data_IF_546363980363
#
_entry.id   IF_546363980363
#
_cell.length_a   1.000
_cell.length_b   1.000
_cell.length_c   1.000
_cell.angle_alpha   90.00
_cell.angle_beta   90.00
_cell.angle_gamma   90.00
#
_symmetry.space_group_name_H-M   'P 1'
#
loop_
_entity.id
_entity.type
_entity.pdbx_description
1 polymer ?
#
# COMPACT_ATOMS: atom_id res chain seq x y z
N UNK A 1 21.89 5.19 -9.79
CA UNK A 1 21.51 3.66 -10.34
C UNK A 1 22.65 2.79 -9.37
N UNK A 2 21.87 2.07 -8.67
CA UNK A 2 22.39 0.42 -8.30
C UNK A 2 22.23 -0.45 -9.19
N UNK A 3 23.81 -1.09 -8.96
CA UNK A 3 24.14 -2.30 -9.42
C UNK A 3 23.89 -3.71 -8.98
N UNK A 4 22.46 -3.99 -9.62
CA UNK A 4 22.05 -4.99 -8.70
C UNK A 4 23.07 -6.48 -8.67
N UNK A 5 23.81 -6.69 -9.53
CA UNK A 5 24.74 -7.76 -8.96
C UNK A 5 25.77 -7.59 -8.68
N UNK A 6 25.93 -6.01 -7.87
CA UNK A 6 27.34 -6.41 -6.96
C UNK A 6 26.19 -6.03 -5.58
N UNK A 7 25.16 -5.53 -5.62
CA UNK A 7 24.41 -4.96 -4.42
C UNK A 7 23.97 -5.68 -3.37
N UNK A 8 24.58 -5.51 -2.23
CA UNK A 8 24.01 -6.03 -0.96
C UNK A 8 22.98 -5.73 -0.13
N UNK A 9 21.73 -6.87 0.31
CA UNK A 9 20.90 -6.34 0.90
C UNK A 9 21.29 -5.64 2.37
N UNK A 10 20.83 -4.47 2.88
CA UNK A 10 20.98 -3.84 3.90
C UNK A 10 20.21 -4.81 5.21
N UNK A 11 20.57 -4.48 6.44
CA UNK A 11 19.82 -4.92 7.67
C UNK A 11 20.51 -6.90 8.21
N UNK A 12 19.99 -7.11 8.79
CA UNK A 12 20.55 -8.15 9.76
C UNK A 12 19.93 -9.80 9.50
N UNK A 13 18.26 -9.61 8.75
CA UNK A 13 17.16 -10.72 8.16
C UNK A 13 18.27 -11.77 7.78
N UNK A 14 19.27 -12.90 8.35
CA UNK A 14 19.06 -13.58 7.37
C UNK A 14 17.96 -14.51 6.65
N UNK A 15 18.16 -14.70 5.09
CA UNK A 15 17.12 -15.19 4.29
C UNK A 15 17.06 -16.46 3.81
N UNK A 16 16.36 -17.28 3.54
CA UNK A 16 16.39 -18.82 3.54
C UNK A 16 17.67 -18.70 1.98
N UNK A 17 18.19 -19.79 1.82
CA UNK A 17 18.73 -20.31 0.61
C UNK A 17 18.28 -20.06 -0.39
N UNK A 18 16.52 -20.59 -0.89
CA UNK A 18 15.89 -20.25 -1.59
C UNK A 18 16.13 -19.26 -2.65
N UNK A 19 15.75 -18.19 -1.62
CA UNK A 19 15.71 -16.31 -1.51
C UNK A 19 17.41 -16.71 -2.46
N UNK A 20 18.07 -16.62 -1.23
CA UNK A 20 19.44 -16.62 -1.81
C UNK A 20 19.85 -17.15 -3.50
N UNK A 21 19.35 -17.61 -3.67
CA UNK A 21 19.33 -18.45 -4.93
C UNK A 21 18.65 -18.10 -6.15
N UNK A 22 17.53 -17.63 -5.27
CA UNK A 22 16.50 -17.02 -6.76
C UNK A 22 16.40 -15.61 -6.95
N UNK A 23 16.84 -14.93 -6.13
CA UNK A 23 17.02 -13.27 -6.07
C UNK A 23 17.34 -12.76 -7.45
N UNK A 24 19.02 -13.04 -7.49
CA UNK A 24 19.82 -12.69 -8.47
C UNK A 24 19.27 -13.09 -9.40
N UNK A 25 18.73 -14.93 -9.78
CA UNK A 25 18.32 -15.15 -11.32
C UNK A 25 17.43 -14.37 -11.26
N UNK A 26 16.31 -13.55 -10.60
CA UNK A 26 14.93 -12.79 -10.96
C UNK A 26 15.58 -11.87 -11.83
N UNK A 27 16.77 -11.05 -11.51
CA UNK A 27 17.53 -9.90 -11.62
C UNK A 27 18.27 -10.15 -13.17
N UNK A 28 18.41 -11.38 -13.27
CA UNK A 28 18.85 -11.75 -14.11
C UNK A 28 18.14 -11.72 -15.43
N UNK A 29 17.05 -12.42 -15.03
CA UNK A 29 15.91 -12.94 -16.34
C UNK A 29 15.09 -11.77 -16.80
N UNK A 30 15.04 -10.95 -15.71
CA UNK A 30 14.05 -8.95 -15.97
C UNK A 30 15.29 -8.65 -17.43
N UNK A 31 16.82 -8.67 -16.48
CA UNK A 31 17.67 -7.54 -17.34
C UNK A 31 18.05 -8.61 -18.87
N UNK A 32 17.54 -9.86 -18.52
CA UNK A 32 17.88 -10.30 -20.50
C UNK A 32 16.57 -10.30 -21.06
N UNK A 33 15.12 -10.34 -20.19
CA UNK A 33 13.76 -10.07 -20.92
C UNK A 33 13.72 -8.52 -21.31
N UNK A 34 14.43 -7.49 -20.84
CA UNK A 34 13.97 -6.42 -21.28
C UNK A 34 13.17 -5.92 -20.36
N UNK A 35 12.47 -6.09 -19.44
CA UNK A 35 11.62 -5.91 -18.57
C UNK A 35 12.05 -4.40 -17.86
N UNK A 36 12.92 -3.86 -17.30
CA UNK A 36 13.73 -2.72 -16.79
C UNK A 36 13.73 -1.50 -17.81
N UNK A 37 13.60 -1.64 -19.56
CA UNK A 37 13.36 -1.36 -20.20
C UNK A 37 11.64 -0.92 -21.01
N UNK A 38 10.74 -1.56 -20.30
CA UNK A 38 9.48 -1.72 -20.68
C UNK A 38 8.95 -0.73 -19.26
N UNK A 39 9.13 -1.18 -18.50
CA UNK A 39 8.10 -0.54 -17.25
C UNK A 39 9.29 0.11 -16.20
N UNK A 40 8.42 1.24 -16.36
CA UNK A 40 8.41 2.68 -15.66
C UNK A 40 8.15 2.97 -14.09
N UNK A 41 8.43 3.84 -13.79
CA UNK A 41 7.73 4.18 -11.87
C UNK A 41 6.56 4.48 -11.94
N UNK A 42 5.83 3.99 -10.76
CA UNK A 42 4.80 3.91 -10.41
C UNK A 42 3.36 5.14 -10.70
N UNK A 43 2.59 4.67 -11.75
CA UNK A 43 1.64 6.00 -11.98
C UNK A 43 0.11 6.36 -11.36
N UNK A 44 0.09 5.15 -10.10
CA UNK A 44 -1.14 5.12 -9.19
C UNK A 44 -0.87 4.00 -8.22
N UNK A 45 -1.96 4.11 -7.21
CA UNK A 45 -2.67 3.35 -6.21
C UNK A 45 -4.16 3.22 -6.57
N UNK A 46 -4.67 1.84 -6.32
CA UNK A 46 -5.83 1.01 -6.59
C UNK A 46 -6.46 1.07 -5.23
N UNK A 47 -7.50 1.37 -4.53
CA UNK A 47 -8.32 1.13 -3.45
C UNK A 47 -9.61 1.07 -3.69
N UNK A 48 -10.27 -0.17 -3.27
CA UNK A 48 -11.66 0.03 -3.40
C UNK A 48 -12.48 0.16 -2.07
N UNK A 49 -13.39 0.80 -1.68
CA UNK A 49 -14.07 0.45 -0.76
C UNK A 49 -15.54 -0.43 -0.82
N UNK A 50 -16.38 -0.85 0.27
CA UNK A 50 -17.96 -1.22 -0.46
C UNK A 50 -18.78 0.07 -0.40
N UNK A 51 -20.27 -0.08 -1.46
CA UNK A 51 -20.81 0.66 -2.17
C UNK A 51 -21.48 1.60 -0.96
N UNK A 52 -21.41 2.98 -1.16
CA UNK A 52 -21.80 4.11 -0.27
C UNK A 52 -20.67 4.38 0.54
N UNK A 53 -19.58 4.12 0.19
CA UNK A 53 -18.27 4.54 1.10
C UNK A 53 -17.40 5.59 0.13
N UNK A 54 -17.75 5.48 -1.04
CA UNK A 54 -17.08 5.92 -1.85
C UNK A 54 -16.52 7.67 -1.36
N UNK A 55 -17.62 8.34 -1.68
CA UNK A 55 -17.24 10.44 -1.04
C UNK A 55 -16.82 10.42 0.34
N UNK A 56 -17.93 9.55 1.24
CA UNK A 56 -16.86 9.54 2.49
C UNK A 56 -15.72 9.15 2.75
N UNK A 57 -14.99 8.20 1.53
CA UNK A 57 -13.44 7.89 2.03
C UNK A 57 -12.86 9.17 1.02
N UNK A 58 -13.47 9.49 0.04
CA UNK A 58 -12.58 10.71 -0.54
C UNK A 58 -12.57 11.93 0.90
N UNK A 59 -13.75 12.02 1.30
CA UNK A 59 -13.69 13.24 2.18
C UNK A 59 -12.36 12.75 3.36
N UNK A 60 -12.38 11.43 4.49
CA UNK A 60 -11.45 11.18 4.86
C UNK A 60 -9.87 11.73 4.02
N UNK A 61 -9.53 11.13 2.83
CA UNK A 61 -8.68 11.05 2.67
C UNK A 61 -7.86 12.67 2.93
N UNK A 62 -9.18 14.02 1.68
CA UNK A 62 -8.63 15.00 1.59
C UNK A 62 -7.96 15.46 2.78
N UNK A 63 -8.94 15.04 4.45
CA UNK A 63 -8.54 15.54 5.25
C UNK A 63 -7.29 14.99 6.05
N UNK A 64 -6.48 13.74 5.61
CA UNK A 64 -5.85 12.98 6.07
C UNK A 64 -4.39 13.00 5.19
N UNK A 65 -4.64 13.35 4.29
CA UNK A 65 -3.42 13.06 3.45
C UNK A 65 -3.40 14.30 2.43
N UNK A 66 -2.41 14.26 1.16
CA UNK A 66 -2.02 15.44 0.02
C UNK A 66 -3.30 15.06 -0.93
N UNK A 67 -3.90 13.83 -1.00
CA UNK A 67 -4.57 13.94 -2.34
C UNK A 67 -5.85 14.60 -2.32
N UNK A 68 -6.51 15.08 -3.81
CA UNK A 68 -8.01 15.85 -3.54
C UNK A 68 -8.17 15.36 -5.07
N UNK A 69 -9.62 15.42 -5.24
CA UNK A 69 -10.38 14.66 -6.23
C UNK A 69 -10.08 15.35 -7.19
N UNK A 70 -10.41 14.94 -7.77
CA UNK A 70 -9.74 15.63 -9.90
C UNK A 70 -11.74 15.34 -10.68
N UNK A 71 -11.93 14.07 -10.56
CA UNK A 71 -12.53 13.57 -11.48
C UNK A 71 -13.65 12.03 -10.77
N UNK A 72 -14.81 11.97 -11.55
CA UNK A 72 -16.05 10.43 -11.31
C UNK A 72 -15.86 10.18 -12.76
N UNK A 73 -15.81 8.57 -12.93
CA UNK A 73 -16.14 7.96 -13.64
C UNK A 73 -17.37 6.57 -13.53
N UNK A 74 -17.63 6.62 -14.52
CA UNK A 74 -18.93 5.42 -14.46
C UNK A 74 -19.12 4.46 -15.09
N UNK A 75 -18.65 3.22 -14.93
CA UNK A 75 -18.20 1.91 -15.70
C UNK A 75 -19.81 0.88 -15.29
N UNK A 76 -19.70 -0.26 -15.52
CA UNK A 76 -21.20 -0.73 -15.95
C UNK A 76 -21.01 -1.57 -13.98
N UNK A 77 -20.31 -1.61 -13.63
CA UNK A 77 -19.73 -2.25 -11.90
C UNK A 77 -19.57 -0.81 -11.01
N UNK A 78 -18.77 -0.02 -11.35
CA UNK A 78 -18.36 0.82 -10.51
C UNK A 78 -18.23 2.24 -10.28
N UNK A 79 -18.03 3.28 -9.54
CA UNK A 79 -17.71 4.43 -9.88
C UNK A 79 -16.37 4.35 -9.33
N UNK A 80 -15.53 5.46 -10.58
CA UNK A 80 -14.25 4.85 -10.49
C UNK A 80 -13.97 6.59 -10.13
N UNK A 81 -12.90 7.43 -8.54
CA UNK A 81 -12.83 8.21 -8.68
C UNK A 81 -11.15 8.41 -8.77
N UNK A 82 -10.53 9.55 -9.01
CA UNK A 82 -9.35 9.78 -9.69
C UNK A 82 -8.42 11.17 -8.20
N UNK A 83 -8.27 11.14 -7.78
CA UNK A 83 -7.21 12.05 -6.75
C UNK A 83 -6.15 12.15 -6.72
N UNK A 84 -5.28 12.98 -7.14
CA UNK A 84 -4.19 13.79 -7.14
C UNK A 84 -3.43 14.68 -5.97
N UNK A 85 -2.22 14.31 -5.43
CA UNK A 85 -1.48 14.64 -4.51
C UNK A 85 -0.76 15.92 -5.31
N UNK A 86 0.62 15.55 -5.37
CA UNK A 86 1.55 16.27 -5.47
C UNK A 86 1.57 15.70 -7.45
N UNK A 87 2.47 16.87 -8.06
CA UNK A 87 2.53 16.66 -9.34
C UNK A 87 3.01 15.95 -9.41
N UNK A 88 3.97 14.97 -9.31
CA UNK A 88 5.01 14.01 -9.82
C UNK A 88 4.46 12.45 -9.01
N UNK A 89 3.34 12.54 -7.93
CA UNK A 89 2.99 11.89 -7.21
C UNK A 89 2.78 10.19 -8.35
N UNK A 90 2.02 9.32 -7.59
CA UNK A 90 1.09 8.80 -8.00
C UNK A 90 -0.20 9.20 -7.63
N UNK A 91 -0.77 8.98 -8.84
CA UNK A 91 -2.22 8.87 -8.54
C UNK A 91 -3.13 7.81 -7.73
N UNK A 92 -3.83 8.43 -6.71
CA UNK A 92 -4.73 7.58 -6.23
C UNK A 92 -5.91 7.26 -6.95
N UNK A 93 -6.79 6.24 -7.46
CA UNK A 93 -7.81 5.94 -7.80
C UNK A 93 -8.55 5.12 -6.42
N UNK A 94 -9.84 5.49 -6.04
CA UNK A 94 -10.67 4.72 -5.35
C UNK A 94 -11.96 4.26 -6.29
N UNK A 95 -12.23 2.75 -6.13
CA UNK A 95 -13.19 1.78 -6.60
C UNK A 95 -14.54 2.22 -5.94
N UNK A 96 -15.43 2.22 -5.93
CA UNK A 96 -16.97 2.08 -5.27
C UNK A 96 -17.37 1.34 -6.13
N UNK A 97 -18.36 0.13 -6.01
CA UNK A 97 -19.09 -0.75 -6.47
C UNK A 97 -20.39 0.14 -6.90
N UNK A 98 -21.49 -0.34 -7.68
CA UNK A 98 -22.37 0.07 -8.11
C UNK A 98 -23.81 -0.49 -7.02
N UNK A 99 -23.76 -1.46 -6.64
CA UNK A 99 -24.62 -2.43 -5.58
C UNK A 99 -23.83 -3.00 -4.49
N UNK A 100 -24.78 -3.02 -3.79
CA UNK A 100 -24.30 -3.88 -2.24
C UNK A 100 -24.11 -4.84 -2.83
N UNK A 101 -24.84 -6.17 -3.82
CA UNK A 101 -24.71 -7.02 -4.00
C UNK A 101 -23.40 -7.28 -5.14
N UNK A 102 -22.41 -6.18 -5.28
CA UNK A 102 -21.64 -6.85 -5.77
C UNK A 102 -20.54 -8.20 -5.15
N UNK A 103 -20.35 -8.52 -6.41
CA UNK A 103 -19.18 -9.66 -5.66
C UNK A 103 -18.20 -10.18 -7.31
N UNK A 104 -16.97 -10.42 -6.84
CA UNK A 104 -16.05 -10.45 -7.53
C UNK A 104 -14.95 -12.01 -6.83
N UNK A 105 -13.70 -11.94 -7.18
CA UNK A 105 -13.12 -12.18 -6.66
C UNK A 105 -12.65 -12.17 -5.41
N UNK A 106 -12.29 -10.97 -4.89
CA UNK A 106 -12.14 -9.95 -3.87
C UNK A 106 -12.86 -10.28 -3.01
N UNK A 107 -14.30 -9.91 -3.24
CA UNK A 107 -15.33 -10.21 -2.27
C UNK A 107 -15.47 -11.53 -1.93
N UNK A 108 -15.18 -12.71 -2.46
CA UNK A 108 -15.14 -14.30 -2.00
C UNK A 108 -13.70 -14.08 -1.32
N UNK A 109 -12.29 -13.96 -1.39
CA UNK A 109 -11.24 -13.45 -0.59
C UNK A 109 -11.43 -13.43 0.88
N UNK A 110 -12.06 -11.73 0.65
CA UNK A 110 -12.44 -10.88 2.28
C UNK A 110 -13.64 -11.83 2.97
N UNK A 111 -14.73 -12.29 2.15
CA UNK A 111 -15.67 -13.22 3.01
C UNK A 111 -15.14 -14.54 3.93
N UNK A 112 -13.93 -15.23 3.58
CA UNK A 112 -13.53 -15.84 3.76
C UNK A 112 -12.88 -15.57 5.06
N UNK A 113 -12.45 -14.07 6.11
CA UNK A 113 -11.96 -14.16 7.24
C UNK A 113 -12.69 -12.94 7.74
N UNK A 114 -12.59 -13.31 9.35
CA UNK A 114 -13.36 -12.86 10.16
C UNK A 114 -13.37 -11.00 10.43
N UNK A 115 -12.32 -10.80 10.60
CA UNK A 115 -12.34 -8.99 10.45
C UNK A 115 -12.29 -8.41 9.03
N UNK A 116 -12.71 -9.61 7.99
CA UNK A 116 -13.20 -8.22 6.82
C UNK A 116 -14.64 -8.48 6.21
N UNK A 117 -15.02 -9.90 6.53
CA UNK A 117 -16.79 -10.53 6.51
C UNK A 117 -17.68 -9.08 6.03
N UNK A 118 -17.48 -8.53 6.82
CA UNK A 118 -18.50 -7.09 7.10
C UNK A 118 -18.39 -5.68 6.11
N UNK A 119 -17.01 -6.02 5.36
CA UNK A 119 -16.77 -5.02 4.81
C UNK A 119 -16.08 -5.48 3.37
N UNK A 120 -16.62 -6.89 2.69
CA UNK A 120 -16.18 -7.74 1.68
C UNK A 120 -15.44 -7.31 0.23
N UNK A 121 -15.94 -5.72 -0.22
CA UNK A 121 -15.04 -4.94 -1.36
C UNK A 121 -13.60 -4.17 -0.60
N UNK A 122 -13.95 -3.73 0.50
CA UNK A 122 -12.68 -2.80 1.20
C UNK A 122 -11.53 -3.69 1.13
N UNK A 123 -10.64 -2.81 -0.06
CA UNK A 123 -8.86 -3.56 -0.13
C UNK A 123 -8.60 -2.47 -0.56
N UNK A 124 -7.42 -2.56 -0.52
CA UNK A 124 -5.85 -1.89 -1.69
C UNK A 124 -6.23 -3.13 -2.49
N UNK A 125 -6.33 -2.55 -3.92
CA UNK A 125 -6.70 -3.93 -4.93
C UNK A 125 -5.00 -3.61 -5.62
N UNK A 126 -4.25 -3.12 -5.67
CA UNK A 126 -3.04 -2.96 -6.51
C UNK A 126 -2.30 -1.22 -6.71
N UNK A 127 -1.31 -1.85 -7.28
CA UNK A 127 -0.43 -0.65 -7.76
C UNK A 127 -0.52 -0.76 -9.43
N UNK A 128 -0.06 0.01 -10.05
CA UNK A 128 -0.31 1.15 -11.45
C UNK A 128 1.35 1.32 -11.89
N UNK A 129 1.57 0.48 -12.44
CA UNK A 129 3.01 0.94 -12.89
C UNK A 129 3.03 1.66 -14.44
N UNK A 130 4.03 2.73 -14.80
CA UNK A 130 4.26 3.41 -16.39
C UNK A 130 4.31 2.39 -17.22
N UNK A 131 3.75 1.83 -18.33
CA UNK A 131 5.13 1.22 -19.28
C UNK A 131 5.00 1.89 -20.77
N UNK A 132 6.13 1.02 -21.82
CA UNK A 132 5.96 1.82 -23.05
C UNK A 132 4.80 1.04 -23.74
N UNK A 133 4.24 -0.04 -23.66
CA UNK A 133 3.21 -1.01 -24.19
C UNK A 133 3.10 -2.29 -23.75
N UNK A 134 1.64 -2.20 -22.91
CA UNK A 134 0.64 -3.36 -22.58
C UNK A 134 0.91 -4.81 -22.99
N UNK A 135 1.22 -4.45 -24.32
CA UNK A 135 1.51 -5.89 -25.11
C UNK A 135 2.68 -6.69 -24.99
N UNK A 136 3.88 -5.30 -25.46
CA UNK A 136 5.39 -5.79 -25.09
C UNK A 136 5.63 -6.45 -23.77
N UNK A 137 5.25 -5.26 -22.82
CA UNK A 137 4.99 -6.39 -21.14
C UNK A 137 4.57 -7.68 -20.99
N UNK A 138 3.01 -8.04 -21.71
CA UNK A 138 2.80 -9.53 -21.62
C UNK A 138 3.33 -10.79 -22.15
N UNK A 139 4.04 -10.05 -23.54
CA UNK A 139 5.18 -11.37 -24.13
C UNK A 139 6.21 -11.63 -23.35
N UNK A 140 6.88 -10.65 -22.57
CA UNK A 140 8.09 -10.66 -21.59
C UNK A 140 7.50 -11.06 -20.41
N UNK A 141 6.28 -11.44 -19.75
CA UNK A 141 5.71 -12.08 -18.24
C UNK A 141 4.61 -12.90 -18.22
N UNK A 142 4.32 -13.26 -19.64
CA UNK A 142 3.02 -14.21 -19.83
C UNK A 142 3.82 -15.57 -19.77
N UNK A 143 4.89 -15.62 -20.73
CA UNK A 143 5.87 -16.64 -20.66
C UNK A 143 6.65 -16.97 -18.88
N UNK A 144 6.63 -16.27 -18.44
CA UNK A 144 7.24 -16.49 -16.91
C UNK A 144 6.20 -17.49 -16.30
N UNK A 145 5.10 -17.10 -16.36
CA UNK A 145 4.04 -17.66 -15.72
C UNK A 145 3.25 -16.44 -15.07
N UNK A 146 3.62 -15.18 -14.89
CA UNK A 146 2.67 -13.99 -14.36
C UNK A 146 1.56 -14.11 -15.36
N UNK A 147 0.00 -14.38 -14.68
CA UNK A 147 -1.34 -14.15 -15.23
C UNK A 147 -1.56 -12.84 -15.67
N UNK A 148 -2.53 -12.70 -16.69
CA UNK A 148 -3.21 -11.28 -16.36
C UNK A 148 -4.97 -11.43 -16.70
N UNK A 149 -5.48 -10.12 -15.73
CA UNK A 149 -6.87 -10.49 -16.24
C UNK A 149 -7.14 -9.99 -17.73
N UNK A 150 -7.96 -10.55 -18.16
CA UNK A 150 -8.90 -10.47 -19.32
C UNK A 150 -9.94 -9.82 -19.98
N UNK A 151 -10.70 -9.60 -20.73
CA UNK A 151 -11.90 -8.64 -20.87
C UNK A 151 -12.34 -10.57 -20.97
N UNK A 152 -13.57 -10.25 -19.71
CA UNK A 152 -14.97 -11.70 -19.88
C UNK A 152 -14.50 -12.75 -18.90
N UNK A 153 -13.00 -12.47 -18.27
CA UNK A 153 -12.67 -13.14 -17.39
C UNK A 153 -12.67 -12.47 -15.70
N UNK A 154 -13.06 -10.90 -15.74
CA UNK A 154 -13.33 -10.42 -14.78
C UNK A 154 -14.80 -9.74 -14.28
N UNK A 155 -15.10 -9.36 -13.97
CA UNK A 155 -16.29 -8.53 -13.25
C UNK A 155 -16.17 -7.10 -13.53
N UNK A 156 -15.23 -6.73 -12.55
CA UNK A 156 -14.61 -5.37 -13.03
C UNK A 156 -14.34 -5.14 -14.34
N UNK A 157 -14.57 -4.23 -15.34
CA UNK A 157 -14.11 -4.29 -16.16
C UNK A 157 -12.42 -3.51 -16.09
N UNK A 158 -12.65 -2.55 -15.07
CA UNK A 158 -11.65 -1.96 -14.89
C UNK A 158 -9.94 -2.27 -15.28
N UNK A 159 -10.19 -3.65 -14.42
CA UNK A 159 -8.70 -4.54 -14.34
C UNK A 159 -8.52 -5.31 -16.06
N UNK A 160 -9.33 -5.11 -16.97
CA UNK A 160 -9.01 -5.04 -18.19
C UNK A 160 -9.35 -4.60 -19.46
N UNK A 161 -9.07 -2.95 -19.33
CA UNK A 161 -9.23 -2.32 -20.23
C UNK A 161 -7.89 -2.25 -21.60
N UNK A 162 -8.33 -1.76 -22.57
CA UNK A 162 -7.83 -1.69 -23.53
C UNK A 162 -6.14 -1.09 -23.19
N UNK A 163 -6.12 -0.08 -23.00
CA UNK A 163 -4.77 0.69 -21.81
C UNK A 163 -4.63 0.36 -20.53
N UNK A 164 -4.64 -0.23 -20.04
CA UNK A 164 -4.52 -0.75 -18.55
C UNK A 164 -4.81 -2.08 -18.06
N UNK A 165 -3.74 -2.83 -18.06
CA UNK A 165 -3.62 -4.37 -17.77
C UNK A 165 -3.41 -3.93 -16.35
N UNK A 166 -3.68 -5.56 -15.84
CA UNK A 166 -3.50 -5.78 -14.11
C UNK A 166 -3.13 -7.97 -14.57
N UNK A 167 -2.41 -7.90 -13.64
CA UNK A 167 -2.23 -9.34 -13.51
C UNK A 167 -3.91 -9.93 -12.61
N UNK A 168 -3.92 -11.21 -12.84
CA UNK A 168 -4.11 -12.02 -11.96
C UNK A 168 -3.78 -11.56 -10.19
N UNK A 169 -4.72 -11.87 -9.45
CA UNK A 169 -4.40 -11.75 -7.81
C UNK A 169 -3.26 -12.73 -7.64
N UNK A 170 -2.40 -12.22 -6.86
CA UNK A 170 -1.58 -12.61 -6.66
C UNK A 170 -1.14 -13.63 -5.10
N UNK A 171 -0.68 -14.93 -5.86
CA UNK A 171 -1.35 -16.13 -4.68
C UNK A 171 -0.71 -15.90 -3.13
N UNK A 172 0.28 -14.64 -2.82
CA UNK A 172 0.88 -14.41 -1.73
C UNK A 172 0.21 -13.37 -1.27
N UNK A 173 -0.17 -12.14 -2.07
CA UNK A 173 -0.41 -11.11 -1.01
C UNK A 173 -2.05 -10.91 -1.67
N UNK A 174 -3.11 -11.65 -2.58
CA UNK A 174 -3.80 -10.65 -3.19
C UNK A 174 -4.24 -9.26 -3.26
N UNK A 175 -2.84 -8.77 -3.69
CA UNK A 175 -2.70 -7.99 -4.47
C UNK A 175 -2.63 -7.88 -6.34
N UNK A 176 -2.88 -6.93 -6.47
CA UNK A 176 -2.43 -6.75 -8.29
C UNK A 176 -1.65 -5.86 -8.71
N UNK A 177 -0.95 -6.09 -9.63
CA UNK A 177 0.02 -5.27 -10.51
C UNK A 177 -0.69 -5.11 -11.75
N UNK A 178 -1.22 -3.63 -11.84
CA UNK A 178 -1.47 -2.87 -13.09
C UNK A 178 -0.14 -1.76 -14.13
N UNK A 179 -0.64 -2.20 -15.17
CA UNK A 179 0.03 -1.42 -16.09
C UNK A 179 -0.70 -0.66 -16.80
N UNK A 180 0.03 0.51 -17.36
CA UNK A 180 -0.70 1.92 -17.92
C UNK A 180 0.45 2.25 -19.29
N UNK A 181 -0.43 2.63 -20.53
CA UNK A 181 0.62 3.61 -21.21
C UNK A 181 0.99 4.79 -21.21
N UNK A 182 -0.43 5.74 -20.61
CA UNK A 182 -0.82 6.98 -20.88
C UNK A 182 -1.00 7.56 -19.47
N UNK A 183 -0.24 8.55 -19.21
CA UNK A 183 0.06 9.42 -18.21
C UNK A 183 -1.38 9.50 -17.17
N UNK A 184 -1.86 8.91 -16.18
CA UNK A 184 -2.93 9.05 -15.25
C UNK A 184 -3.59 10.68 -14.81
N UNK A 185 -2.97 11.55 -15.37
CA UNK A 185 -3.40 12.84 -15.58
C UNK A 185 -5.05 12.77 -15.77
N UNK A 186 -5.90 11.97 -16.19
CA UNK A 186 -7.57 11.86 -16.06
C UNK A 186 -7.18 9.95 -16.49
N UNK A 187 -8.75 9.92 -16.00
CA UNK A 187 -9.07 8.39 -16.60
C UNK A 187 -9.53 8.04 -18.27
N UNK A 188 -10.09 9.65 -18.82
CA UNK A 188 -10.43 9.61 -19.59
C UNK A 188 -9.95 8.88 -20.72
N UNK A 189 -8.48 9.09 -20.44
CA UNK A 189 -7.64 8.11 -21.51
C UNK A 189 -7.32 6.29 -21.56
N UNK A 190 -8.31 5.93 -20.38
CA UNK A 190 -8.35 4.40 -19.83
C UNK A 190 -9.58 3.95 -20.92
N UNK A 191 -10.37 4.95 -21.47
CA UNK A 191 -12.19 4.66 -21.73
C UNK A 191 -12.85 4.23 -20.68
N UNK A 192 -13.07 4.57 -19.36
CA UNK A 192 -14.04 3.56 -18.13
C UNK A 192 -14.75 3.39 -18.44
N UNK A 193 -15.68 4.48 -19.20
CA UNK A 193 -17.27 4.31 -19.24
C UNK A 193 -17.76 5.83 -19.11
N UNK A 194 -18.58 6.30 -18.46
CA UNK A 194 -19.40 7.72 -18.57
C UNK A 194 -19.00 8.23 -17.39
N UNK A 195 -18.65 9.89 -17.86
CA UNK A 195 -18.00 10.61 -17.02
C UNK A 195 -19.22 11.29 -15.93
N UNK A 196 -18.82 11.39 -14.90
CA UNK A 196 -20.04 11.95 -13.47
C UNK A 196 -19.29 13.09 -13.09
N UNK A 197 -20.48 14.40 -13.66
CA UNK A 197 -20.22 15.71 -12.48
C UNK A 197 -21.17 15.48 -11.06
N UNK A 198 -20.03 15.07 -10.71
CA UNK A 198 -20.35 15.55 -9.00
C UNK A 198 -20.94 16.81 -8.47
N UNK A 199 -22.22 16.98 -8.21
CA UNK A 199 -22.98 18.16 -7.71
C UNK A 199 -22.48 19.01 -6.55
N UNK A 200 -22.86 19.92 -6.29
CA UNK A 200 -22.50 21.05 -4.65
C UNK A 200 -22.61 20.27 -3.33
N UNK A 201 -23.86 18.95 -3.62
CA UNK A 201 -24.36 18.48 -2.32
C UNK A 201 -23.23 17.55 -1.87
N UNK A 202 -23.01 16.71 -3.19
CA UNK A 202 -21.84 15.37 -3.03
C UNK A 202 -20.81 15.87 -2.89
N UNK A 203 -20.35 16.69 -2.98
CA UNK A 203 -18.88 17.45 -3.04
C UNK A 203 -18.82 18.16 -1.58
N UNK A 204 -19.72 18.23 -0.81
CA UNK A 204 -19.92 19.01 0.37
C UNK A 204 -18.80 18.49 1.50
N UNK A 205 -18.98 17.22 1.48
CA UNK A 205 -18.19 16.56 2.93
C UNK A 205 -16.52 17.11 2.10
N UNK A 206 -16.10 16.93 1.03
CA UNK A 206 -15.16 16.66 0.39
C UNK A 206 -14.31 18.90 0.59
N UNK A 207 -15.10 19.29 0.20
CA UNK A 207 -14.97 21.30 0.50
C UNK A 207 -14.65 21.08 2.18
N UNK A 208 -15.44 20.64 2.50
CA UNK A 208 -15.46 20.81 4.27
C UNK A 208 -13.93 20.33 4.66
N UNK A 209 -13.58 18.84 4.29
CA UNK A 209 -12.59 18.57 4.66
C UNK A 209 -11.19 19.62 4.34
N UNK A 210 -11.53 20.05 2.95
CA UNK A 210 -10.48 20.83 2.52
C UNK A 210 -9.97 22.01 3.11
N UNK A 211 -11.15 22.63 3.60
CA UNK A 211 -11.06 23.92 4.22
C UNK A 211 -10.73 23.20 5.55
N UNK A 212 -11.23 22.51 6.29
CA UNK A 212 -10.94 21.75 7.33
C UNK A 212 -8.52 21.95 7.67
N UNK A 213 -8.87 21.53 6.35
CA UNK A 213 -6.88 21.04 6.08
C UNK A 213 -6.53 22.28 6.19
N UNK A 214 -6.81 23.32 5.53
CA UNK A 214 -6.37 24.34 5.20
C UNK A 214 -6.22 25.59 6.20
N UNK A 215 -7.37 25.43 7.01
CA UNK A 215 -7.48 26.93 8.38
C UNK A 215 -6.36 25.67 9.22
N UNK A 216 -6.14 24.49 9.39
CA UNK A 216 -5.51 24.05 10.50
C UNK A 216 -4.13 23.53 10.18
N UNK A 217 -3.34 24.80 8.63
CA UNK A 217 -2.03 24.54 8.60
C UNK A 217 -1.82 23.56 7.96
N UNK A 218 -2.51 22.31 7.85
CA UNK A 218 -1.65 20.94 7.39
C UNK A 218 -0.97 21.35 5.71
N UNK A 219 -1.23 22.01 5.24
CA UNK A 219 -0.82 22.17 3.41
C UNK A 219 0.27 22.24 3.56
N UNK A 220 1.00 21.38 2.47
CA UNK A 220 2.84 21.60 2.41
C UNK A 220 3.33 20.57 3.61
N UNK A 221 2.56 20.27 4.63
CA UNK A 221 2.85 19.32 5.67
C UNK A 221 3.13 18.10 5.16
N UNK A 222 1.98 17.42 5.08
CA UNK A 222 1.79 15.74 4.20
C UNK A 222 2.42 15.65 2.90
N UNK A 223 3.09 15.01 2.32
CA UNK A 223 3.73 14.99 1.47
C UNK A 223 3.44 13.69 0.85
N UNK A 224 4.05 12.93 -0.42
CA UNK A 224 3.14 11.87 -0.71
C UNK A 224 3.70 10.79 -0.22
N UNK A 225 2.95 9.48 -0.74
CA UNK A 225 3.20 8.16 -0.30
C UNK A 225 4.51 8.00 -0.28
N UNK A 226 5.13 7.79 1.15
CA UNK A 226 6.37 6.88 1.54
C UNK A 226 6.44 5.43 1.26
N UNK A 227 5.58 4.46 1.68
CA UNK A 227 5.94 3.24 1.65
C UNK A 227 4.63 2.43 1.35
N UNK A 228 4.48 1.56 1.31
CA UNK A 228 3.13 0.83 1.06
C UNK A 228 3.74 -0.93 1.82
N UNK A 229 2.89 -0.95 2.70
CA UNK A 229 3.21 -2.47 3.75
C UNK A 229 2.33 -3.36 3.31
N UNK A 230 3.19 -4.55 2.89
CA UNK A 230 1.69 -5.41 2.81
C UNK A 230 2.55 -6.85 3.76
N UNK A 231 1.38 -7.21 4.72
CA UNK A 231 0.97 -8.37 5.43
C UNK A 231 0.94 -9.80 4.73
N UNK A 232 2.03 -10.85 4.78
CA UNK A 232 1.82 -12.17 4.51
C UNK A 232 2.05 -13.08 5.56
N UNK A 233 1.50 -14.29 5.21
CA UNK A 233 2.12 -15.92 6.26
C UNK A 233 3.32 -15.91 6.08
N UNK A 234 4.10 -16.08 7.72
CA UNK A 234 5.59 -16.53 7.75
C UNK A 234 5.77 -17.20 6.69
N UNK A 235 5.24 -18.49 5.91
CA UNK A 235 5.97 -19.47 4.76
C UNK A 235 5.87 -18.35 3.59
N UNK A 236 5.38 -17.66 3.42
CA UNK A 236 5.06 -17.06 1.87
C UNK A 236 5.75 -15.48 1.65
N UNK A 237 6.50 -14.94 2.57
CA UNK A 237 7.29 -13.72 2.76
C UNK A 237 8.38 -13.23 1.68
N UNK A 238 9.00 -14.84 1.51
CA UNK A 238 10.35 -14.73 0.25
C UNK A 238 9.84 -14.81 -1.19
N UNK A 239 8.29 -15.79 -1.21
CA UNK A 239 8.21 -15.77 -2.13
C UNK A 239 7.05 -14.76 -3.24
N UNK A 240 6.42 -14.14 -2.10
CA UNK A 240 5.85 -12.76 -2.57
C UNK A 240 6.79 -11.96 -3.05
N UNK A 241 8.07 -11.36 -2.11
CA UNK A 241 8.64 -10.58 -2.94
C UNK A 241 9.64 -11.13 -3.92
N UNK A 242 9.70 -12.61 -4.06
CA UNK A 242 10.27 -12.67 -5.54
C UNK A 242 9.48 -12.93 -6.84
N UNK A 243 7.91 -12.69 -5.98
CA UNK A 243 6.74 -12.53 -7.35
C UNK A 243 6.92 -11.24 -8.07
N UNK A 244 6.82 -10.33 -7.01
CA UNK A 244 6.69 -9.19 -6.94
C UNK A 244 8.06 -8.41 -7.49
N UNK A 245 9.30 -8.73 -7.37
CA UNK A 245 10.20 -8.53 -8.13
C UNK A 245 10.45 -8.63 -9.53
N UNK A 246 9.74 -10.13 -10.02
CA UNK A 246 9.89 -10.23 -11.47
C UNK A 246 9.12 -9.43 -12.05
N UNK A 247 8.28 -8.86 -11.30
CA UNK A 247 6.52 -7.92 -12.38
C UNK A 247 7.15 -6.74 -12.55
N UNK A 248 7.95 -6.13 -11.52
CA UNK A 248 8.35 -4.75 -11.42
C UNK A 248 9.87 -4.72 -11.11
N UNK A 249 10.36 -3.19 -12.01
CA UNK A 249 11.70 -3.10 -11.95
C UNK A 249 12.08 -2.43 -10.48
N UNK A 250 11.97 -3.03 -9.25
CA UNK A 250 12.33 -3.12 -8.20
C UNK A 250 13.16 -3.93 -7.63
N UNK A 251 14.07 -3.10 -6.69
CA UNK A 251 15.16 -4.36 -5.78
C UNK A 251 14.90 -4.72 -4.47
N UNK A 252 15.38 -5.51 -3.92
CA UNK A 252 15.43 -5.85 -2.53
C UNK A 252 16.39 -4.88 -2.34
N UNK A 253 15.98 -4.05 -1.10
CA UNK A 253 16.57 -3.22 -0.49
C UNK A 253 17.21 -3.59 0.65
N UNK A 254 16.65 -4.60 1.33
CA UNK A 254 17.05 -5.05 2.51
C UNK A 254 16.06 -5.61 3.91
N UNK A 255 16.45 -5.79 4.82
CA UNK A 255 15.20 -6.71 6.00
C UNK A 255 16.08 -6.67 7.20
N UNK A 256 15.14 -6.11 8.35
CA UNK A 256 15.31 -6.27 9.61
C UNK A 256 14.39 -7.31 10.33
N UNK A 257 15.25 -8.54 11.16
CA UNK A 257 14.33 -8.89 12.06
C UNK A 257 14.17 -7.91 13.65
N UNK A 258 12.63 -8.27 13.86
CA UNK A 258 12.42 -7.53 14.95
C UNK A 258 11.40 -8.76 15.98
N UNK A 259 12.73 -9.30 16.89
CA UNK A 259 12.74 -10.48 17.84
C UNK A 259 11.34 -10.26 18.58
N UNK A 260 11.29 -8.96 19.03
CA UNK A 260 10.38 -9.20 20.07
C UNK A 260 9.12 -9.35 19.76
N UNK A 261 8.95 -8.76 18.46
CA UNK A 261 7.19 -9.57 18.07
C UNK A 261 7.46 -10.52 17.04
N UNK A 262 8.21 -11.58 17.06
CA UNK A 262 8.98 -12.56 16.00
C UNK A 262 8.41 -12.19 14.67
N UNK A 263 8.91 -11.30 14.09
CA UNK A 263 8.47 -10.69 12.91
C UNK A 263 9.75 -10.10 12.21
N UNK A 264 9.55 -9.98 11.25
CA UNK A 264 10.45 -9.05 9.71
C UNK A 264 9.89 -8.72 8.86
N UNK A 265 10.87 -6.95 8.76
CA UNK A 265 10.21 -6.23 7.75
C UNK A 265 11.26 -6.23 6.45
N UNK A 266 10.42 -6.07 5.57
CA UNK A 266 11.57 -6.33 4.35
C UNK A 266 11.34 -5.22 3.08
N UNK A 267 12.80 -4.88 2.66
CA UNK A 267 12.11 -3.86 1.77
C UNK A 267 12.64 -4.05 -0.04
N UNK A 268 11.36 -3.28 -0.70
CA UNK A 268 11.85 -2.76 -1.98
C UNK A 268 11.93 -2.08 -2.61
N UNK A 269 12.66 -1.19 -3.00
CA UNK A 269 12.97 0.09 -3.46
C UNK A 269 13.11 0.62 -4.87
N UNK A 270 13.02 1.00 -5.78
CA UNK A 270 12.81 1.59 -7.15
C UNK A 270 14.54 2.06 -7.07
N UNK A 271 15.40 1.34 -8.03
CA UNK A 271 16.93 1.66 -8.20
C UNK A 271 17.32 2.91 -8.76
N UNK A 272 16.58 3.75 -9.70
CA UNK A 272 16.97 4.82 -9.88
C UNK A 272 16.53 6.44 -9.31
N UNK A 273 15.37 6.20 -8.63
CA UNK A 273 14.64 7.29 -7.78
C UNK A 273 15.63 6.86 -6.49
N UNK A 274 15.61 8.45 -6.37
CA UNK A 274 16.28 8.97 -4.93
C UNK A 274 14.86 9.40 -3.85
N UNK A 275 13.87 9.87 -4.54
CA UNK A 275 12.71 9.59 -3.64
C UNK A 275 11.75 8.56 -3.80
N UNK A 276 11.24 7.88 -2.43
CA UNK A 276 10.99 7.25 -2.41
C UNK A 276 8.81 7.85 -3.27
N UNK A 277 8.61 9.11 -3.03
CA UNK A 277 7.23 9.41 -3.25
C UNK A 277 7.18 9.44 -5.01
N UNK A 278 8.16 9.01 -5.58
CA UNK A 278 7.92 9.52 -6.79
C UNK A 278 7.33 7.53 -7.42
N UNK A 279 8.03 7.15 -6.51
CA UNK A 279 7.95 5.62 -6.53
C UNK A 279 7.43 4.98 -5.51
N UNK A 280 6.70 4.43 -4.83
CA UNK A 280 7.03 3.98 -3.04
C UNK A 280 7.41 2.57 -3.34
N UNK A 281 8.19 2.69 -1.72
CA UNK A 281 8.60 1.51 -1.67
C UNK A 281 7.66 0.46 -1.38
N UNK A 282 8.29 -1.06 -1.59
CA UNK A 282 7.23 -1.69 -1.04
C UNK A 282 7.71 -2.52 0.22
N UNK A 283 6.91 -3.11 1.14
CA UNK A 283 7.01 -3.14 2.46
C UNK A 283 6.59 -5.09 2.31
N UNK A 284 7.72 -5.95 2.67
CA UNK A 284 6.48 -7.00 3.48
C UNK A 284 6.98 -7.62 4.46
N UNK A 285 5.82 -7.47 5.57
CA UNK A 285 6.17 -8.04 7.12
C UNK A 285 5.59 -9.36 6.78
N UNK A 286 6.03 -10.33 7.81
CA UNK A 286 5.68 -11.55 7.99
C UNK A 286 6.04 -11.87 9.46
N UNK A 287 5.34 -12.85 10.13
CA UNK A 287 6.19 -13.33 10.97
C UNK A 287 7.35 -14.33 10.89
N UNK A 288 8.29 -14.63 11.72
CA UNK A 288 8.88 -15.40 11.49
C UNK A 288 8.98 -16.74 12.29
N UNK A 289 8.17 -17.27 12.82
CA UNK A 289 7.49 -18.30 12.86
C UNK A 289 6.37 -18.51 12.87
N UNK A 290 5.40 -19.12 12.21
CA UNK A 290 4.43 -19.69 12.14
C UNK A 290 3.49 -19.97 12.97
N UNK A 291 1.98 -19.33 12.61
CA UNK A 291 0.91 -19.91 13.98
C UNK A 291 1.07 -21.11 14.86
N UNK A 292 1.36 -22.44 14.01
CA UNK A 292 0.70 -23.66 14.09
C UNK A 292 2.17 -24.07 15.32
N UNK A 293 3.43 -23.35 14.89
CA UNK A 293 4.16 -23.64 16.17
C UNK A 293 4.19 -22.90 17.01
N UNK A 294 3.49 -21.86 17.46
CA UNK A 294 3.64 -21.09 18.34
C UNK A 294 3.10 -21.87 19.57
N UNK A 295 2.54 -22.54 19.80
CA UNK A 295 2.39 -23.59 21.43
C UNK A 295 3.83 -24.09 22.26
N UNK A 296 4.95 -24.02 20.47
CA UNK A 296 6.26 -24.42 21.13
C UNK A 296 7.12 -23.66 21.40
N UNK A 297 7.25 -22.36 20.39
CA UNK A 297 7.77 -20.74 20.69
C UNK A 297 7.76 -19.97 21.10
N UNK A 298 5.89 -19.73 21.85
CA UNK A 298 5.65 -19.09 23.14
C UNK A 298 5.82 -17.36 22.71
N UNK A 299 6.19 -17.10 21.30
CA UNK A 299 6.23 -15.66 21.12
C UNK A 299 4.49 -14.65 20.65
N UNK A 300 4.95 -14.06 20.57
CA UNK A 300 3.83 -12.54 19.67
C UNK A 300 3.45 -12.70 18.50
N UNK A 301 2.43 -12.92 17.96
CA UNK A 301 2.39 -13.33 16.45
C UNK A 301 1.19 -12.08 15.91
N UNK A 302 1.41 -10.69 15.94
CA UNK A 302 0.61 -9.81 15.42
C UNK A 302 0.34 -10.13 13.99
N UNK A 303 1.64 -9.82 13.47
CA UNK A 303 1.45 -9.99 12.05
C UNK A 303 1.20 -11.03 11.43
N UNK A 304 1.09 -12.05 11.58
CA UNK A 304 0.45 -13.57 11.72
C UNK A 304 -0.74 -13.70 11.92
N UNK A 305 -1.69 -13.08 12.77
CA UNK A 305 -2.72 -13.55 13.94
C UNK A 305 -3.53 -12.26 12.96
N UNK A 306 -2.91 -11.02 12.43
CA UNK A 306 -3.80 -9.99 11.05
C UNK A 306 -3.52 -10.78 10.13
N UNK A 307 -2.80 -11.51 9.55
CA UNK A 307 -3.34 -12.70 7.98
C UNK A 307 -4.26 -13.46 8.35
N UNK A 308 -4.05 -13.94 9.30
CA UNK A 308 -5.72 -14.78 9.50
C UNK A 308 -6.69 -14.15 9.77
N UNK A 309 -6.88 -13.04 10.20
CA UNK A 309 -8.10 -12.35 10.45
C UNK A 309 -8.74 -11.64 9.36
N UNK A 310 -7.69 -10.96 8.59
CA UNK A 310 -8.09 -10.15 7.20
C UNK A 310 -7.88 -11.07 6.19
N UNK A 311 -6.93 -11.54 5.96
CA UNK A 311 -6.11 -12.18 5.04
C UNK A 311 -5.02 -11.51 4.26
N UNK A 312 -4.24 -12.27 3.84
CA UNK A 312 -2.61 -11.16 2.81
C UNK A 312 -3.42 -10.46 2.31
N UNK A 313 -3.09 -8.80 2.78
CA UNK A 313 -3.27 -7.49 2.14
C UNK A 313 -2.55 -6.48 2.65
N UNK A 314 -2.58 -5.79 1.91
CA UNK A 314 -1.88 -4.17 2.32
C UNK A 314 -2.53 -4.13 4.21
N UNK A 315 -2.06 -3.31 4.51
CA UNK A 315 -1.98 -3.44 5.83
C UNK A 315 -1.97 -1.70 5.85
N UNK A 316 -1.20 -0.86 5.49
CA UNK A 316 -0.85 0.65 5.39
C UNK A 316 -0.57 1.00 4.29
N UNK A 317 -0.39 2.12 4.44
CA UNK A 317 0.07 3.51 3.42
C UNK A 317 0.47 4.27 4.57
N UNK A 318 1.69 4.29 4.53
CA UNK A 318 2.74 5.72 4.55
C UNK A 318 2.84 6.91 3.79
N UNK A 319 2.81 8.47 4.48
CA UNK A 319 2.88 9.37 4.15
C UNK A 319 4.03 9.75 4.88
N UNK A 320 4.88 10.34 3.91
CA UNK A 320 6.06 11.01 4.33
C UNK A 320 5.42 13.06 5.00
N UNK A 321 5.91 13.01 6.13
CA UNK A 321 5.81 14.36 6.43
C UNK A 321 6.87 14.96 6.80
N UNK A 322 6.91 16.67 5.66
CA UNK A 322 7.99 17.35 5.63
C UNK A 322 8.72 17.44 6.84
N UNK A 323 10.10 17.43 7.23
CA UNK A 323 11.02 17.50 7.67
C UNK A 323 10.93 19.16 8.12
N UNK A 324 11.01 19.18 9.07
CA UNK A 324 11.63 20.55 9.95
C UNK A 324 10.31 20.83 11.27
N UNK A 325 10.00 22.12 11.51
CA UNK A 325 9.09 22.05 13.07
C UNK A 325 8.36 22.94 12.92
N UNK A 326 7.37 23.26 13.49
CA UNK A 326 6.07 24.05 13.33
C UNK A 326 5.60 24.42 14.68
N UNK A 327 5.64 25.52 15.15
CA UNK A 327 4.83 26.02 16.51
C UNK A 327 5.52 25.15 17.45
N UNK A 328 7.42 25.12 17.47
CA UNK A 328 8.12 24.50 18.45
C UNK A 328 8.27 22.82 18.47
N UNK A 329 7.35 22.45 17.60
CA UNK A 329 7.20 20.86 17.90
C UNK A 329 7.62 20.18 16.13
N UNK A 330 8.37 18.92 16.18
CA UNK A 330 8.17 18.51 14.44
C UNK A 330 7.12 18.41 14.18
N UNK A 331 7.38 18.75 12.42
CA UNK A 331 6.37 18.80 11.92
C UNK A 331 5.42 17.58 11.85
N UNK A 332 5.55 16.16 12.24
CA UNK A 332 4.64 15.16 11.90
C UNK A 332 3.75 15.21 14.19
N UNK A 333 4.71 15.79 14.48
CA UNK A 333 3.90 16.08 16.19
C UNK A 333 2.74 17.14 16.04
N UNK A 334 2.92 18.45 15.07
CA UNK A 334 2.21 19.36 14.64
C UNK A 334 0.58 18.47 13.89
N UNK A 335 0.73 17.91 12.86
CA UNK A 335 -0.10 17.30 11.86
C UNK A 335 -0.79 16.44 12.61
N UNK A 336 -0.33 15.28 13.84
CA UNK A 336 -0.65 14.19 14.08
C UNK A 336 -1.47 14.76 15.28
N UNK A 337 -1.38 15.73 16.10
CA UNK A 337 -2.02 16.58 16.99
C UNK A 337 -3.38 17.09 16.65
N UNK A 338 -3.15 18.45 15.66
CA UNK A 338 -3.79 18.44 14.55
C UNK A 338 -4.73 17.36 14.22
N UNK A 339 -4.50 16.24 13.58
CA UNK A 339 -5.69 15.44 13.33
C UNK A 339 -6.19 15.00 14.52
N UNK A 340 -5.83 14.60 15.20
CA UNK A 340 -6.34 14.22 16.64
C UNK A 340 -7.60 15.02 16.98
N UNK A 341 -7.45 16.35 17.07
CA UNK A 341 -8.43 17.34 17.53
C UNK A 341 -9.31 17.02 16.47
N UNK A 342 -8.97 17.16 15.37
CA UNK A 342 -9.76 17.05 14.16
C UNK A 342 -10.88 15.52 14.45
N UNK A 343 -10.63 14.77 15.56
CA UNK A 343 -11.51 13.35 15.31
C UNK A 343 -10.50 12.20 14.42
N UNK A 344 -9.78 12.02 14.21
CA UNK A 344 -8.69 11.29 13.81
C UNK A 344 -7.97 10.42 14.66
N UNK A 345 -8.19 9.46 15.34
CA UNK A 345 -8.39 8.05 16.24
C UNK A 345 -6.73 7.66 15.48
N UNK A 346 -5.65 7.46 16.58
CA UNK A 346 -4.60 6.95 16.34
C UNK A 346 -4.07 6.18 17.51
N UNK A 347 -3.35 4.88 17.42
CA UNK A 347 -3.13 3.49 17.53
C UNK A 347 -2.23 3.32 19.07
N UNK A 348 -1.34 4.69 19.06
CA UNK A 348 -0.26 4.63 20.15
C UNK A 348 -0.22 6.20 20.73
N UNK A 349 1.28 6.39 20.86
CA UNK A 349 1.77 7.69 21.15
C UNK A 349 2.95 7.76 20.10
N UNK A 350 3.27 8.99 19.25
CA UNK A 350 4.06 8.68 18.18
C UNK A 350 5.75 8.52 19.05
N UNK A 351 6.19 7.60 18.22
CA UNK A 351 7.48 7.06 18.73
C UNK A 351 8.89 7.61 17.75
N UNK A 352 10.07 6.98 17.64
CA UNK A 352 11.15 7.57 17.48
C UNK A 352 11.72 8.97 17.97
N UNK A 353 12.98 9.37 17.27
CA UNK A 353 13.39 10.69 17.52
C UNK A 353 14.14 11.19 16.71
N UNK A 354 13.71 13.12 16.91
CA UNK A 354 14.28 13.84 15.58
C UNK A 354 15.58 14.80 16.31
N UNK A 355 16.07 14.85 16.88
CA UNK A 355 17.71 15.46 17.06
C UNK A 355 18.48 15.67 16.05
N UNK A 356 19.76 15.98 16.96
CA UNK A 356 20.55 16.92 15.42
C UNK A 356 21.06 15.08 14.61
N UNK A 357 20.67 14.26 15.03
CA UNK A 357 21.62 12.65 14.20
C UNK A 357 19.97 12.88 13.37
N UNK A 358 20.85 12.40 12.64
CA UNK A 358 19.66 11.29 11.39
C UNK A 358 18.82 9.88 11.68
N UNK A 359 17.15 9.85 11.74
CA UNK A 359 16.96 9.40 12.45
C UNK A 359 15.50 9.64 11.89
N UNK A 360 14.24 8.89 12.91
CA UNK A 360 12.79 9.46 12.24
C UNK A 360 11.70 8.92 13.15
N UNK A 361 11.03 9.98 13.26
CA UNK A 361 9.40 10.13 13.68
C UNK A 361 8.17 9.37 12.67
N UNK A 362 7.88 8.35 13.53
CA UNK A 362 6.31 8.04 13.14
C UNK A 362 5.02 7.45 13.97
N UNK A 363 4.28 7.09 13.39
CA UNK A 363 2.78 6.59 13.71
C UNK A 363 1.98 6.57 13.58
N UNK A 364 1.03 5.28 13.60
CA UNK A 364 -0.11 4.81 13.08
C UNK A 364 -1.78 5.57 13.30
N UNK A 365 -2.26 5.86 12.26
CA UNK A 365 -3.79 6.30 12.79
C UNK A 365 -4.41 4.21 12.90
N UNK A 366 -5.63 5.04 13.79
CA UNK A 366 -6.49 3.37 13.60
C UNK A 366 -7.09 3.22 11.90
N UNK A 367 -7.15 2.07 11.38
CA UNK A 367 -7.75 1.67 10.17
C UNK A 367 -8.94 2.47 10.11
N UNK A 368 -9.06 3.16 8.73
CA UNK A 368 -10.01 3.68 8.04
C UNK A 368 -11.40 2.71 8.10
N UNK A 369 -12.16 3.98 8.57
CA UNK A 369 -13.55 2.67 8.39
C UNK A 369 -13.99 2.20 7.45
N UNK A 370 -13.70 3.06 6.03
CA UNK A 370 -14.29 2.60 4.95
C UNK A 370 -13.15 1.57 4.33
N UNK A 371 -11.94 1.90 3.85
CA UNK A 371 -10.77 0.80 3.62
C UNK A 371 -10.17 -0.44 4.08
N UNK A 372 -10.41 -0.05 5.52
CA UNK A 372 -9.71 -0.80 6.58
C UNK A 372 -7.77 -0.88 7.02
N UNK A 373 -7.20 0.36 5.77
CA UNK A 373 -6.05 0.41 5.86
C UNK A 373 -5.69 1.49 6.59
N UNK A 374 -4.55 1.43 7.71
CA UNK A 374 -3.45 2.51 8.35
C UNK A 374 -3.02 2.99 7.42
N UNK A 375 -3.75 4.80 8.20
CA UNK A 375 -2.60 5.57 7.87
C UNK A 375 -1.12 5.94 8.58
N UNK A 376 -0.03 5.67 7.99
CA UNK A 376 1.58 6.21 8.73
C UNK A 376 1.65 7.31 8.11
N UNK A 377 2.12 8.06 9.51
CA UNK A 377 2.29 9.34 9.18
C UNK A 377 4.34 9.66 9.23
N UNK A 378 4.98 9.55 8.43
CA UNK A 378 6.43 9.29 8.54
C UNK A 378 7.38 10.91 8.45
N UNK A 379 8.33 11.32 9.61
CA UNK A 379 9.16 12.10 9.04
C UNK A 379 10.19 11.87 9.59
N UNK A 380 11.38 11.85 8.38
CA UNK A 380 12.85 11.82 8.54
C UNK A 380 13.20 12.70 8.25
N UNK A 381 14.15 12.96 9.85
CA UNK A 381 14.63 13.88 10.16
C UNK A 381 16.30 13.93 9.55
N UNK A 382 16.63 15.39 9.24
CA UNK A 382 18.38 15.34 8.97
C UNK A 382 19.09 14.29 7.72
N UNK A 383 18.05 13.99 6.84
CA UNK A 383 18.08 13.19 6.14
C UNK A 383 18.70 11.68 6.26
N UNK A 384 17.53 11.25 7.14
CA UNK A 384 18.17 10.06 7.27
C UNK A 384 17.55 9.02 5.83
N UNK A 385 18.55 8.08 5.37
CA UNK A 385 18.59 7.26 4.31
C UNK A 385 18.11 5.67 4.41
N UNK A 386 17.89 5.65 6.09
CA UNK A 386 17.92 4.21 6.77
C UNK A 386 15.54 4.31 6.19
N UNK A 387 15.32 3.14 6.58
CA UNK A 387 13.87 2.68 6.41
C UNK A 387 13.32 3.35 7.37
N UNK A 388 13.13 2.13 8.21
CA UNK A 388 13.00 2.33 10.00
C UNK A 388 13.76 2.28 10.89
N UNK A 389 13.68 2.50 12.52
CA UNK A 389 14.41 1.69 13.51
C UNK A 389 13.75 0.92 13.87
N UNK A 390 14.18 -0.48 14.57
CA UNK A 390 14.24 -1.33 15.44
C UNK A 390 12.91 -1.55 16.37
N UNK A 391 13.34 -0.48 17.18
CA UNK A 391 12.43 0.00 18.19
C UNK A 391 10.94 0.65 17.71
N UNK A 392 10.82 0.95 16.96
CA UNK A 392 9.72 1.92 15.81
C UNK A 392 9.13 0.91 15.57
N UNK A 393 9.86 -0.17 14.64
CA UNK A 393 8.38 -1.03 14.06
C UNK A 393 8.48 -1.98 15.23
N UNK A 394 8.61 -2.57 16.10
CA UNK A 394 8.40 -3.09 17.39
C UNK A 394 7.06 -2.52 18.09
N UNK A 395 7.46 -1.14 18.20
CA UNK A 395 6.04 -0.41 18.84
C UNK A 395 4.93 -0.47 18.37
N UNK A 396 5.29 -0.17 16.83
CA UNK A 396 4.27 0.39 16.13
C UNK A 396 3.19 -0.80 15.86
N UNK A 397 4.34 -2.72 15.92
CA UNK A 397 3.79 -3.45 15.68
C UNK A 397 2.79 -4.30 16.51
N UNK A 398 3.12 -3.98 17.85
CA UNK A 398 2.48 -3.76 18.89
C UNK A 398 1.38 -3.28 18.95
N UNK A 399 1.38 -1.88 19.30
CA UNK A 399 -0.10 -1.04 19.13
C UNK A 399 -1.15 -1.78 17.91
N UNK A 400 -0.76 -2.18 16.53
CA UNK A 400 -0.81 -2.76 15.78
C UNK A 400 -2.08 -3.96 16.29
N UNK A 401 -1.14 -4.59 16.26
CA UNK A 401 -1.74 -6.19 17.15
C UNK A 401 -3.04 -6.00 18.05
N UNK A 402 -2.45 -5.10 18.62
CA UNK A 402 -3.59 -4.90 20.04
C UNK A 402 -4.85 -4.74 19.66
N UNK A 403 -4.97 -3.54 18.59
CA UNK A 403 -6.43 -3.41 18.45
C UNK A 403 -6.75 -4.59 17.10
N UNK A 404 -6.00 -5.22 16.47
CA UNK A 404 -6.32 -6.08 15.32
C UNK A 404 -7.01 -7.55 15.98
N UNK A 405 -6.43 -7.85 17.03
CA UNK A 405 -7.10 -8.50 17.84
C UNK A 405 -8.56 -8.61 17.97
N UNK A 406 -8.83 -10.39 16.98
CA UNK A 406 -10.00 -10.95 17.09
C UNK A 406 -10.06 -11.65 18.68
N UNK A 407 -10.64 -11.44 19.17
CA UNK A 407 -11.54 -12.44 20.19
C UNK A 407 -12.12 -13.26 19.59
N UNK A 408 -11.63 -14.56 19.84
CA UNK A 408 -12.34 -15.85 19.19
C UNK A 408 -12.67 -16.01 20.57
N UNK A 409 -14.55 -15.99 20.87
CA UNK A 409 -15.30 -16.53 21.53
C UNK A 409 -14.66 -18.25 21.22
N UNK A 410 -13.90 -19.06 22.44
CA UNK A 410 -13.91 -20.43 22.02
C UNK A 410 -14.16 -21.06 21.32
N UNK A 411 -13.29 -20.94 19.87
CA UNK A 411 -14.39 -22.39 18.73
C UNK A 411 -14.48 -23.20 19.12
N UNK A 412 -14.12 -23.77 20.09
CA UNK A 412 -14.21 -24.81 21.46
C UNK A 412 -15.13 -25.21 22.12
N UNK A 413 -16.21 -24.03 22.87
CA UNK A 413 -17.14 -24.15 23.70
C UNK A 413 -18.65 -24.60 23.30
#
# INVERSE_FOLDING_TARGET
MVDLATYRPKGDKRNSAFFEEFLPRVYERRARAGLEQVVGPMAAVVIQVDHGNGLPYLAELTLTTPYRYQECWLNATHRIYLLRGGEDFPRLIVLEPLSDDFEDEVTRWNAMYPLSIDKPNARYIGEIFRVTSCRDLRSILEPQNIRFAYPGETVNPFYASAQLSFTFLSDYTYNRVGYVEQPLDSLETLDPGDRVILDEQALLPLTKAARRYREHGLEGKILGIDHLATRVLAGEREDAILEYLTMVPYYYWGSYDIVEMNSSTNVTRHPTLSDDKLSPARVFTANNTPSYLNSLVNLPMPTEEFVRNFGRRMHHIAYEVADGETDGQKNVDFVVHTLQQLGIPFLADIVGECNDEPNLRQIFSRSSAYSLLITEYVERCMGYDGFFTRENVAALTEAAGHEERYEHGHVFD
#
